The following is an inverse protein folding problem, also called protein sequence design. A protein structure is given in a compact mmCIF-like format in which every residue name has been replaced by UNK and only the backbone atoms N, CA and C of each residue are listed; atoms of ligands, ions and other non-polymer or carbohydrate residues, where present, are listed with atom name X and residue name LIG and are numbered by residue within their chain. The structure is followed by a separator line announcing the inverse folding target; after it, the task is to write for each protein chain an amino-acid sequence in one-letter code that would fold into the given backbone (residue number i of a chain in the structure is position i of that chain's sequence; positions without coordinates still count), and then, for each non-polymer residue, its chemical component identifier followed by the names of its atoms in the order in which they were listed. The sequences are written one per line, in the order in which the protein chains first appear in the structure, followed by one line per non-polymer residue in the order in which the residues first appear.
data_IF_729395704766
#
_entry.id   IF_729395704766
#
_cell.length_a   1.000
_cell.length_b   1.000
_cell.length_c   1.000
_cell.angle_alpha   90.00
_cell.angle_beta   90.00
_cell.angle_gamma   90.00
#
_symmetry.space_group_name_H-M   'P 1'
#
loop_
_entity.id
_entity.type
_entity.pdbx_description
1 polymer ?
#
# COMPACT_ATOMS: atom_id res chain seq x y z
N UNK A 1 -5.47 9.29 -17.99
CA UNK A 1 -5.49 9.84 -16.37
C UNK A 1 -4.29 9.61 -16.08
N UNK A 2 -3.93 10.76 -14.35
CA UNK A 2 -3.34 10.91 -13.68
C UNK A 2 -3.56 10.20 -12.41
N UNK A 3 -2.03 10.01 -12.51
CA UNK A 3 -2.11 9.19 -11.12
C UNK A 3 -0.83 9.91 -10.01
N UNK A 4 -1.05 10.05 -8.63
CA UNK A 4 -0.24 11.09 -7.97
C UNK A 4 0.17 9.89 -6.76
N UNK A 5 1.18 9.31 -6.58
CA UNK A 5 1.89 9.14 -5.01
C UNK A 5 2.63 9.62 -4.13
N UNK A 6 1.99 9.94 -2.71
CA UNK A 6 3.04 10.23 -1.76
C UNK A 6 2.91 9.10 -0.47
N UNK A 7 3.87 8.61 -0.88
CA UNK A 7 4.53 7.46 -0.03
C UNK A 7 6.20 7.79 0.26
N UNK A 8 6.43 7.29 1.60
CA UNK A 8 7.99 6.93 2.07
C UNK A 8 8.77 8.48 1.69
N UNK A 9 8.00 9.47 1.71
CA UNK A 9 8.68 11.09 1.55
C UNK A 9 9.09 11.18 -0.41
N UNK A 10 8.86 9.96 -0.77
CA UNK A 10 8.55 10.40 -2.26
C UNK A 10 7.52 10.61 -2.87
N UNK A 11 7.28 11.54 -4.04
CA UNK A 11 6.29 12.15 -4.84
C UNK A 11 6.42 11.69 -6.13
N UNK A 12 5.12 11.02 -6.35
CA UNK A 12 5.40 10.63 -8.33
C UNK A 12 4.15 10.77 -8.96
N UNK A 13 4.47 11.25 -9.84
CA UNK A 13 3.54 11.43 -10.95
C UNK A 13 3.34 10.69 -12.29
N UNK A 14 2.48 10.27 -12.41
CA UNK A 14 2.67 8.99 -13.56
C UNK A 14 1.66 9.77 -14.39
N UNK A 15 1.15 10.08 -15.96
CA UNK A 15 0.08 10.30 -17.07
C UNK A 15 0.16 8.65 -17.43
N UNK A 16 -1.19 7.95 -17.52
CA UNK A 16 -1.50 6.58 -18.24
C UNK A 16 -2.62 6.96 -18.93
N UNK A 17 -1.97 5.92 -20.26
CA UNK A 17 -3.75 5.53 -21.13
C UNK A 17 -4.46 5.00 -20.56
N UNK A 18 -5.44 4.46 -21.04
CA UNK A 18 -6.92 4.10 -20.78
C UNK A 18 -6.40 2.56 -20.82
N UNK A 19 -5.44 2.30 -21.45
CA UNK A 19 -5.12 0.59 -21.54
C UNK A 19 -4.01 0.58 -20.00
N UNK A 20 -3.64 1.19 -19.53
CA UNK A 20 -2.84 1.19 -18.14
C UNK A 20 -1.75 1.23 -18.70
N UNK A 21 -1.08 1.76 -19.50
CA UNK A 21 0.15 2.17 -20.09
C UNK A 21 0.60 3.19 -19.39
N UNK A 22 1.92 3.70 -19.29
CA UNK A 22 2.18 4.62 -18.73
C UNK A 22 3.31 5.29 -19.59
N UNK A 23 2.73 6.93 -19.90
CA UNK A 23 3.15 7.98 -20.82
C UNK A 23 4.55 8.26 -21.00
N UNK A 24 4.01 8.83 -19.14
CA UNK A 24 4.95 9.77 -18.77
C UNK A 24 5.41 9.78 -16.82
N UNK A 25 6.10 10.32 -16.62
CA UNK A 25 6.37 10.26 -15.19
C UNK A 25 7.29 10.98 -15.03
N UNK A 26 7.09 11.73 -13.32
CA UNK A 26 7.89 12.82 -12.86
C UNK A 26 8.43 12.14 -11.08
N UNK A 27 9.10 12.36 -10.56
CA UNK A 27 9.75 11.86 -9.68
C UNK A 27 10.22 13.50 -9.06
N UNK A 28 9.48 13.69 -7.76
CA UNK A 28 9.69 15.20 -7.20
C UNK A 28 10.06 14.41 -5.65
N UNK A 29 10.31 15.78 -4.99
CA UNK A 29 10.67 15.74 -3.27
C UNK A 29 9.51 16.60 -2.69
N UNK A 30 8.42 16.25 -1.99
CA UNK A 30 7.20 16.44 -1.68
C UNK A 30 7.28 17.71 -1.01
N UNK A 31 6.73 19.33 -0.98
CA UNK A 31 5.95 20.25 -0.21
C UNK A 31 5.04 19.56 0.60
N UNK A 32 5.66 19.27 2.31
CA UNK A 32 4.60 18.53 2.95
C UNK A 32 3.27 19.68 3.60
N UNK A 33 4.19 20.60 3.44
CA UNK A 33 2.73 21.80 3.69
C UNK A 33 1.74 21.42 2.86
N UNK A 34 0.16 21.50 2.93
CA UNK A 34 -1.04 21.30 2.26
C UNK A 34 -0.83 22.59 1.20
N UNK A 35 -0.95 23.92 1.14
CA UNK A 35 -1.15 25.01 -0.04
C UNK A 35 0.45 24.76 -0.68
N UNK A 36 1.22 24.22 -0.15
CA UNK A 36 2.11 24.27 -0.69
C UNK A 36 2.63 23.27 -1.93
N UNK A 37 1.53 22.05 -1.20
CA UNK A 37 2.16 20.63 -1.95
C UNK A 37 0.84 20.83 -3.20
N UNK A 38 0.01 21.49 -3.18
CA UNK A 38 -1.60 21.18 -4.12
C UNK A 38 -0.96 22.52 -5.08
N UNK A 39 -0.22 23.29 -4.79
CA UNK A 39 0.45 24.58 -5.56
C UNK A 39 1.50 23.79 -6.39
N UNK A 40 2.98 22.68 -5.83
CA UNK A 40 3.56 22.05 -6.24
C UNK A 40 2.92 20.96 -7.56
N UNK A 41 1.82 20.45 -7.05
CA UNK A 41 1.48 19.29 -7.86
C UNK A 41 0.09 20.07 -9.17
N UNK A 42 -0.28 21.33 -9.18
CA UNK A 42 -1.31 21.85 -10.01
C UNK A 42 0.20 21.63 -11.14
N UNK A 43 1.27 23.19 -10.74
CA UNK A 43 1.98 23.53 -11.85
C UNK A 43 3.01 21.69 -12.35
N UNK A 44 3.20 20.97 -11.81
CA UNK A 44 3.70 19.91 -12.18
C UNK A 44 2.71 19.06 -13.23
N UNK A 45 1.24 19.06 -12.73
CA UNK A 45 0.45 18.41 -13.70
C UNK A 45 0.60 19.14 -14.50
N UNK A 46 0.12 20.82 -14.93
CA UNK A 46 0.35 21.84 -16.46
C UNK A 46 1.90 21.21 -17.17
N UNK A 47 2.63 21.57 -16.15
CA UNK A 47 4.08 21.16 -16.97
C UNK A 47 3.95 19.73 -17.65
N UNK A 48 3.58 18.56 -17.11
CA UNK A 48 3.64 17.19 -17.64
C UNK A 48 2.36 17.20 -18.91
N UNK A 49 1.12 17.48 -18.56
CA UNK A 49 0.36 18.24 -19.91
C UNK A 49 0.94 18.60 -21.16
N UNK A 50 1.99 19.84 -20.57
CA UNK A 50 2.39 20.44 -22.02
C UNK A 50 3.75 19.87 -22.81
N UNK A 51 3.88 19.40 -21.37
CA UNK A 51 5.47 18.33 -22.15
C UNK A 51 5.16 17.13 -22.73
N UNK A 52 3.91 16.47 -22.68
CA UNK A 52 3.11 15.55 -23.24
C UNK A 52 2.12 15.77 -24.73
N UNK A 53 2.06 16.81 -24.60
CA UNK A 53 0.84 17.78 -25.73
C UNK A 53 0.14 17.07 -25.72
N UNK A 54 -0.63 16.50 -24.16
CA UNK A 54 -1.76 15.79 -24.02
C UNK A 54 -3.04 17.39 -23.38
N UNK A 55 -4.05 17.61 -24.43
CA UNK A 55 -4.96 18.61 -24.10
C UNK A 55 -5.83 18.21 -22.99
N UNK A 56 -5.83 18.67 -21.52
CA UNK A 56 -6.62 18.85 -20.75
C UNK A 56 -7.82 17.99 -20.53
N UNK A 57 -8.71 18.30 -21.63
CA UNK A 57 -10.19 17.64 -21.79
C UNK A 57 -10.29 16.57 -21.91
N UNK A 58 -8.87 15.87 -22.56
CA UNK A 58 -8.50 14.45 -22.51
C UNK A 58 -8.40 13.49 -21.45
N UNK A 59 -8.12 14.26 -19.95
CA UNK A 59 -7.88 13.65 -18.73
C UNK A 59 -9.31 13.32 -18.18
N UNK A 60 -9.02 12.06 -18.07
CA UNK A 60 -10.11 11.16 -17.53
C UNK A 60 -10.70 12.03 -16.08
N UNK A 61 -9.28 11.64 -15.44
CA UNK A 61 -9.50 12.56 -14.36
C UNK A 61 -7.67 12.20 -13.59
N UNK A 62 -7.68 12.17 -11.94
CA UNK A 62 -6.46 12.39 -11.37
C UNK A 62 -6.94 11.12 -10.05
N UNK A 63 -6.21 10.42 -9.82
CA UNK A 63 -6.02 9.26 -8.58
C UNK A 63 -4.64 9.87 -7.80
N UNK A 64 -4.90 9.89 -6.54
CA UNK A 64 -4.06 10.09 -5.57
C UNK A 64 -3.83 9.38 -4.38
N UNK A 65 -2.77 8.39 -4.55
CA UNK A 65 -2.62 7.25 -3.56
C UNK A 65 -2.09 7.85 -2.57
N UNK A 66 -2.25 7.53 -0.76
CA UNK A 66 -1.54 7.94 0.34
C UNK A 66 -1.73 7.07 1.10
N UNK A 67 -0.39 6.72 1.70
CA UNK A 67 -0.78 5.84 3.41
C UNK A 67 -1.60 6.56 4.35
N UNK A 68 -2.85 6.41 4.05
CA UNK A 68 -3.99 7.72 4.63
C UNK A 68 -5.49 6.47 5.12
N UNK A 69 -6.07 6.27 5.86
CA UNK A 69 -7.37 6.37 6.41
C UNK A 69 -8.42 7.36 5.10
N UNK A 70 -8.64 7.02 4.35
CA UNK A 70 -9.13 8.06 3.41
C UNK A 70 -10.85 7.53 3.88
N UNK A 71 -11.59 8.66 3.43
CA UNK A 71 -13.50 8.48 3.44
C UNK A 71 -13.68 7.32 2.26
N UNK A 72 -15.53 7.15 3.00
CA UNK A 72 -15.55 6.17 1.42
C UNK A 72 -16.34 6.81 0.68
N UNK A 73 -15.87 8.39 0.46
CA UNK A 73 -16.52 8.89 -1.12
C UNK A 73 -15.02 9.16 -1.45
N UNK A 74 -13.64 8.98 -1.22
CA UNK A 74 -12.56 8.97 -1.79
C UNK A 74 -12.53 10.76 -1.93
N UNK A 75 -12.78 11.54 -0.88
CA UNK A 75 -12.61 13.19 -1.25
C UNK A 75 -11.72 13.71 -0.05
N UNK A 76 -11.90 13.22 1.34
CA UNK A 76 -11.03 13.57 2.21
C UNK A 76 -10.17 12.31 2.95
N UNK A 77 -8.80 12.70 2.88
CA UNK A 77 -7.67 12.24 3.66
C UNK A 77 -8.48 12.63 5.13
N UNK A 78 -8.92 11.62 6.22
CA UNK A 78 -9.76 11.71 7.03
C UNK A 78 -8.34 11.63 8.34
N UNK A 79 -7.22 10.96 8.27
CA UNK A 79 -6.15 10.88 9.24
C UNK A 79 -4.73 9.99 8.60
N UNK A 80 -4.02 10.56 8.18
CA UNK A 80 -2.17 10.05 7.94
C UNK A 80 -1.54 10.51 9.34
N UNK A 81 -1.60 9.29 9.87
CA UNK A 81 0.10 9.44 10.98
C UNK A 81 1.15 9.59 10.41
N UNK A 82 1.81 9.41 9.54
CA UNK A 82 2.63 9.68 8.34
C UNK A 82 2.97 11.01 8.52
N UNK A 83 2.20 11.75 7.57
CA UNK A 83 1.78 12.64 7.09
C UNK A 83 1.24 14.10 7.96
N UNK A 84 1.28 13.93 9.68
CA UNK A 84 0.73 14.48 10.24
C UNK A 84 -0.97 15.23 10.26
N UNK A 85 -1.47 14.51 8.92
CA UNK A 85 -2.65 15.12 8.18
C UNK A 85 -4.15 14.64 9.21
N UNK A 86 -4.80 15.55 9.37
CA UNK A 86 -6.10 15.47 9.61
C UNK A 86 -7.66 16.28 8.99
N UNK A 87 -8.22 15.30 8.88
CA UNK A 87 -9.55 15.78 7.69
C UNK A 87 -9.12 16.48 6.73
N UNK A 88 -8.46 16.35 5.39
CA UNK A 88 -7.93 17.37 5.14
C UNK A 88 -8.80 17.16 3.22
N UNK A 89 -9.70 18.13 2.91
CA UNK A 89 -10.08 17.85 2.06
C UNK A 89 -9.38 17.61 0.51
N UNK A 90 -8.20 16.89 0.20
CA UNK A 90 -7.63 16.93 -0.46
C UNK A 90 -8.05 16.85 -1.81
N UNK A 91 -8.97 16.32 -1.93
CA UNK A 91 -9.83 15.86 -3.93
C UNK A 91 -10.40 17.48 -3.87
N UNK A 92 -10.63 17.99 -3.63
CA UNK A 92 -11.78 19.46 -3.28
C UNK A 92 -10.11 20.35 -3.88
N UNK A 93 -9.52 20.16 -3.03
CA UNK A 93 -8.04 21.03 -3.23
C UNK A 93 -7.56 20.89 -4.08
N UNK A 94 -7.27 20.11 -4.33
CA UNK A 94 -6.41 19.49 -6.09
C UNK A 94 -7.33 20.43 -7.06
N UNK A 95 -8.39 19.63 -6.90
CA UNK A 95 -9.23 19.77 -7.97
C UNK A 95 -10.05 20.92 -8.14
N UNK A 96 -9.69 21.86 -7.54
CA UNK A 96 -10.07 23.91 -7.38
C UNK A 96 -8.26 23.63 -8.07
N UNK A 97 -7.53 23.40 -7.92
CA UNK A 97 -5.93 24.48 -8.00
C UNK A 97 -5.46 23.62 -9.85
N UNK A 98 -6.42 22.53 -9.90
CA UNK A 98 -5.98 22.07 -11.31
C UNK A 98 -7.29 22.39 -12.54
N UNK A 99 -8.19 23.51 -11.83
CA UNK A 99 -9.28 24.10 -12.30
C UNK A 99 -10.24 23.24 -12.92
N UNK A 100 -11.02 22.45 -11.97
CA UNK A 100 -11.79 21.42 -12.29
C UNK A 100 -11.95 19.67 -12.52
N UNK A 101 -10.25 19.47 -12.80
CA UNK A 101 -10.44 17.94 -12.98
C UNK A 101 -11.22 17.23 -12.07
N UNK A 102 -11.57 16.03 -11.89
CA UNK A 102 -12.26 15.32 -11.00
C UNK A 102 -10.83 14.40 -10.48
N UNK A 103 -11.27 14.87 -9.28
CA UNK A 103 -9.70 13.84 -7.96
C UNK A 103 -10.05 12.85 -7.39
N UNK A 104 -9.88 11.93 -7.18
CA UNK A 104 -10.28 10.45 -6.26
C UNK A 104 -9.05 10.58 -5.20
N UNK A 105 -8.81 10.42 -4.44
CA UNK A 105 -8.10 10.07 -2.92
C UNK A 105 -8.40 8.55 -3.11
N UNK A 106 -7.42 8.01 -2.54
CA UNK A 106 -7.58 6.31 -2.04
C UNK A 106 -6.53 5.81 -1.29
N UNK A 107 -6.39 5.03 -0.57
CA UNK A 107 -5.41 4.12 0.28
C UNK A 107 -4.50 3.75 -0.26
N UNK A 108 -2.91 3.56 -0.08
CA UNK A 108 -2.26 3.42 -1.22
C UNK A 108 -2.40 1.76 -1.64
N UNK A 109 -2.48 0.61 -0.61
CA UNK A 109 -2.89 -0.39 -0.52
C UNK A 109 -4.40 -1.37 -1.65
N UNK A 110 -5.60 0.10 -1.10
CA UNK A 110 -6.41 -0.07 -2.31
C UNK A 110 -6.04 0.03 -3.76
N UNK A 111 -5.78 1.27 -3.75
CA UNK A 111 -5.38 1.80 -5.32
C UNK A 111 -4.62 0.52 -5.89
N UNK A 112 -3.49 -0.39 -5.42
CA UNK A 112 -2.89 -1.00 -5.64
C UNK A 112 -3.77 -2.65 -5.89
N UNK A 113 -4.69 -2.72 -5.26
CA UNK A 113 -5.62 -3.64 -4.80
C UNK A 113 -6.42 -3.57 -6.64
N UNK A 114 -7.01 -2.31 -6.41
CA UNK A 114 -7.96 -1.91 -8.11
C UNK A 114 -6.71 -1.75 -8.89
N UNK A 115 -5.57 -1.53 -9.22
CA UNK A 115 -4.85 -1.84 -10.15
C UNK A 115 -4.64 -3.16 -10.66
N UNK A 116 -4.12 -4.04 -9.54
CA UNK A 116 -4.05 -5.76 -10.04
C UNK A 116 -5.68 -6.04 -10.47
N UNK A 117 -6.79 -5.49 -9.91
CA UNK A 117 -8.04 -6.04 -10.55
C UNK A 117 -8.20 -5.55 -11.80
N UNK A 118 -7.90 -4.46 -11.96
CA UNK A 118 -8.26 -4.35 -13.66
C UNK A 118 -7.08 -3.76 -14.63
N UNK A 119 -5.95 -4.49 -14.71
CA UNK A 119 -4.65 -4.75 -15.57
C UNK A 119 -3.93 -5.80 -14.99
N UNK A 120 -3.88 -5.57 -13.80
CA UNK A 120 -2.73 -6.96 -13.22
C UNK A 120 -3.70 -8.70 -12.88
N UNK A 121 -2.28 -9.18 -11.62
CA UNK A 121 -2.68 -10.36 -11.93
C UNK A 121 -4.00 -10.65 -11.05
N UNK A 122 -5.09 -9.92 -10.31
CA UNK A 122 -5.92 -10.06 -9.84
C UNK A 122 -7.48 -10.00 -11.12
N UNK A 123 -7.50 -9.69 -11.82
CA UNK A 123 -7.88 -9.51 -13.29
C UNK A 123 -9.76 -10.61 -13.14
N UNK A 124 -8.97 -11.66 -12.98
CA UNK A 124 -9.75 -13.20 -12.96
C UNK A 124 -10.64 -13.37 -12.17
N UNK A 125 -9.90 -12.46 -10.47
CA UNK A 125 -10.24 -13.38 -9.62
C UNK A 125 -11.64 -12.69 -9.14
N UNK A 126 -12.41 -12.95 -8.44
CA UNK A 126 -13.97 -12.29 -7.99
C UNK A 126 -13.72 -11.96 -6.44
N UNK A 127 -12.43 -12.79 -5.84
CA UNK A 127 -11.78 -12.42 -4.41
C UNK A 127 -10.72 -12.40 -4.00
N UNK A 128 -10.57 -11.65 -3.51
CA UNK A 128 -8.59 -11.76 -3.30
C UNK A 128 -8.06 -10.57 -1.75
N UNK A 129 -7.42 -10.53 -1.26
CA UNK A 129 -6.60 -9.77 -0.34
C UNK A 129 -5.52 -9.85 -0.81
N UNK A 130 -5.27 -8.37 -1.12
CA UNK A 130 -3.71 -7.73 -1.61
C UNK A 130 -2.86 -7.05 -0.18
N UNK A 131 -2.00 -7.80 0.09
CA UNK A 131 -1.26 -6.84 1.42
C UNK A 131 -0.29 -6.65 0.85
N UNK A 132 0.55 -5.12 1.00
CA UNK A 132 1.74 -4.77 1.19
C UNK A 132 2.37 -4.67 2.27
N UNK A 133 3.70 -5.39 1.84
CA UNK A 133 5.04 -5.35 2.79
C UNK A 133 6.11 -3.96 2.58
N UNK A 134 5.97 -3.28 3.13
CA UNK A 134 7.32 -2.14 2.99
C UNK A 134 7.07 -1.30 4.63
N UNK A 135 7.62 0.35 4.65
CA UNK A 135 7.76 0.33 5.80
C UNK A 135 6.75 0.89 6.48
N UNK A 136 6.01 0.54 6.08
CA UNK A 136 4.42 0.23 6.45
C UNK A 136 3.31 -1.30 6.32
N UNK A 137 2.73 -1.43 6.83
CA UNK A 137 1.80 -2.86 6.36
C UNK A 137 0.53 -2.37 6.00
N UNK A 138 0.19 -2.60 4.80
CA UNK A 138 -1.38 -2.03 3.94
C UNK A 138 -2.19 -3.60 3.70
N UNK A 139 -3.37 -3.38 4.21
CA UNK A 139 -4.49 -4.43 3.35
C UNK A 139 -5.52 -3.84 1.94
N UNK A 140 -5.75 -4.81 1.12
CA UNK A 140 -7.23 -4.23 0.48
C UNK A 140 -7.84 -5.95 0.10
N UNK A 141 -9.44 -5.59 0.57
CA UNK A 141 -9.88 -6.74 0.06
C UNK A 141 -10.57 -6.53 -1.32
N UNK A 142 -10.33 -7.43 -2.20
CA UNK A 142 -11.63 -7.52 -3.37
C UNK A 142 -12.46 -8.57 -3.23
N UNK A 143 -13.32 -7.87 -2.94
CA UNK A 143 -14.97 -8.83 -3.39
C UNK A 143 -15.88 -8.78 -4.17
N UNK A 144 -16.20 -10.06 -4.24
CA UNK A 144 -17.18 -10.33 -5.88
C UNK A 144 -16.68 -8.74 -6.68
N UNK A 145 -15.67 -8.85 -6.81
CA UNK A 145 -15.03 -8.19 -7.85
C UNK A 145 -14.60 -6.41 -7.73
N UNK A 146 -15.11 -6.02 -6.50
CA UNK A 146 -15.20 -4.68 -5.82
C UNK A 146 -14.25 -4.50 -4.75
N UNK A 147 -13.74 -3.42 -4.75
CA UNK A 147 -12.82 -2.96 -3.69
C UNK A 147 -13.47 -2.58 -2.72
N UNK A 148 -13.64 -3.61 -1.35
CA UNK A 148 -13.99 -3.03 0.41
C UNK A 148 -13.76 -2.27 0.64
N UNK A 149 -14.46 -1.06 0.71
CA UNK A 149 -13.97 -0.12 1.64
C UNK A 149 -14.64 -0.15 2.69
N UNK A 150 -15.38 -1.24 3.40
CA UNK A 150 -16.12 -0.62 4.62
C UNK A 150 -16.93 0.47 4.67
N UNK A 151 -18.28 0.09 5.61
CA UNK A 151 -18.75 1.59 5.59
C UNK A 151 -18.27 3.06 6.22
N UNK A 152 -17.13 2.86 6.66
CA UNK A 152 -16.83 4.03 6.80
C UNK A 152 -15.02 4.37 6.26
N UNK A 153 -14.70 3.72 4.96
CA UNK A 153 -13.52 3.59 4.35
C UNK A 153 -12.11 2.53 5.55
N UNK A 154 -12.43 2.19 6.53
CA UNK A 154 -11.70 1.79 7.05
C UNK A 154 -11.48 0.54 7.15
N UNK A 155 -12.10 -0.57 5.97
CA UNK A 155 -11.71 -1.78 5.80
C UNK A 155 -10.31 -1.88 5.31
N UNK A 156 -9.46 -2.90 5.86
CA UNK A 156 -8.11 -3.51 5.79
C UNK A 156 -7.32 -3.23 6.21
N UNK A 157 -7.29 -2.05 7.77
CA UNK A 157 -6.26 -1.91 8.58
C UNK A 157 -5.35 -2.50 9.52
N UNK A 158 -5.57 -4.13 8.69
CA UNK A 158 -4.87 -4.67 9.39
C UNK A 158 -3.56 -4.62 10.01
N UNK A 159 -2.62 -3.63 9.89
CA UNK A 159 -1.08 -3.01 10.36
C UNK A 159 -1.30 -2.75 12.00
N UNK A 160 -2.61 -2.10 12.40
CA UNK A 160 -3.60 -1.67 13.37
C UNK A 160 -4.12 -2.69 14.34
N UNK A 161 -4.59 -4.31 14.00
CA UNK A 161 -4.48 -5.55 14.86
C UNK A 161 -3.60 -5.59 15.53
N UNK A 162 -3.99 -6.05 16.82
CA UNK A 162 -3.00 -6.20 18.25
C UNK A 162 -2.49 -7.36 17.93
N UNK A 163 -1.47 -8.22 17.60
CA UNK A 163 -0.60 -8.79 17.44
C UNK A 163 -0.26 -9.50 19.07
N UNK A 164 0.62 -8.50 19.58
CA UNK A 164 0.84 -9.04 21.15
C UNK A 164 0.19 -7.84 21.70
N UNK A 165 -0.60 -8.20 22.59
CA UNK A 165 -1.31 -7.74 23.80
C UNK A 165 -0.37 -6.86 24.52
N UNK A 166 -0.03 -5.32 25.16
CA UNK A 166 0.37 -4.34 25.74
C UNK A 166 1.92 -4.63 25.27
N UNK A 167 1.99 -4.70 24.04
CA UNK A 167 3.64 -4.53 23.13
C UNK A 167 3.75 -2.91 23.30
N UNK A 168 5.07 -2.93 21.56
CA UNK A 168 5.44 -1.72 21.86
C UNK A 168 4.47 -0.59 21.47
N UNK A 169 4.43 0.17 21.90
CA UNK A 169 3.52 1.28 21.30
C UNK A 169 3.47 1.56 20.02
N UNK A 170 2.36 1.86 19.30
CA UNK A 170 2.14 2.08 17.57
C UNK A 170 1.70 3.75 17.48
N UNK A 171 1.88 3.96 16.05
CA UNK A 171 2.02 5.45 15.95
C UNK A 171 0.34 6.05 15.80
N UNK A 172 -0.42 4.60 15.67
CA UNK A 172 -1.63 4.76 16.26
C UNK A 172 -2.73 5.12 17.56
N UNK A 173 -1.64 4.70 18.64
CA UNK A 173 -1.91 5.29 19.77
C UNK A 173 -2.33 4.20 20.83
N UNK A 174 -2.21 2.99 19.74
CA UNK A 174 -2.50 1.61 20.20
C UNK A 174 -1.13 1.08 20.77
N UNK A 175 -0.92 -0.13 21.09
CA UNK A 175 0.03 -0.88 21.75
C UNK A 175 0.08 -2.62 20.71
N UNK A 176 1.13 -2.49 20.54
CA UNK A 176 1.48 -4.51 20.02
C UNK A 176 0.69 -4.69 18.78
N UNK A 177 0.46 -3.64 17.95
CA UNK A 177 -0.03 -3.64 16.31
C UNK A 177 1.09 -4.96 15.77
N UNK A 178 0.62 -5.27 14.68
CA UNK A 178 0.93 -5.84 13.73
C UNK A 178 2.63 -5.04 12.91
N UNK A 179 1.96 -3.74 12.67
CA UNK A 179 3.29 -2.41 11.92
C UNK A 179 4.42 -2.70 12.94
N UNK A 180 4.41 -2.64 14.35
CA UNK A 180 5.24 -2.77 15.33
C UNK A 180 5.90 -3.62 15.46
N UNK A 181 5.59 -4.83 14.96
CA UNK A 181 6.69 -6.23 14.90
C UNK A 181 6.98 -6.46 13.53
N UNK A 182 6.16 -6.44 12.16
CA UNK A 182 6.44 -6.99 10.69
C UNK A 182 6.67 -6.08 10.13
N UNK A 183 6.26 -4.35 10.01
CA UNK A 183 6.80 -3.59 8.81
C UNK A 183 7.97 -3.93 8.70
N UNK A 184 8.59 -3.21 7.89
CA UNK A 184 10.71 -3.13 7.63
C UNK A 184 10.95 -2.11 8.46
N UNK A 185 9.88 -0.76 8.82
CA UNK A 185 10.18 0.29 9.74
C UNK A 185 10.99 -0.42 11.07
N UNK A 186 9.67 -1.27 11.64
CA UNK A 186 9.98 -2.17 12.90
C UNK A 186 10.95 -2.97 13.18
N UNK A 187 11.30 -3.83 11.79
CA UNK A 187 12.15 -4.75 11.54
C UNK A 187 13.63 -3.94 12.02
N UNK A 188 13.97 -2.83 11.48
CA UNK A 188 15.14 -2.00 11.23
C UNK A 188 15.43 -1.38 12.46
N UNK A 189 14.34 -1.10 13.41
CA UNK A 189 14.11 -0.37 14.59
C UNK A 189 14.84 -1.68 15.63
N UNK A 190 14.24 -2.46 15.51
CA UNK A 190 14.89 -4.01 16.38
C UNK A 190 16.34 -4.36 15.83
N UNK A 191 16.68 -4.73 14.61
CA UNK A 191 18.05 -4.27 14.43
C UNK A 191 18.61 -3.49 15.24
N UNK A 192 18.12 -2.59 14.66
CA UNK A 192 19.52 -1.14 15.78
C UNK A 192 19.28 -1.12 16.93
N UNK A 193 18.26 -1.76 17.90
CA UNK A 193 17.85 -2.22 19.40
C UNK A 193 18.97 -3.07 19.84
N UNK A 194 19.54 -4.23 18.50
CA UNK A 194 20.34 -5.21 18.89
C UNK A 194 21.99 -4.60 18.66
N UNK A 195 22.37 -3.79 18.19
CA UNK A 195 23.40 -3.25 17.73
C UNK A 195 23.62 -3.71 16.42
N UNK A 196 22.85 -3.91 15.11
CA UNK A 196 22.73 -3.80 13.76
C UNK A 196 22.30 -2.86 12.93
N UNK A 197 23.55 -2.28 12.38
CA UNK A 197 23.26 -0.79 12.32
C UNK A 197 22.43 -1.31 10.52
N UNK A 198 21.43 -1.88 9.94
CA UNK A 198 21.38 -1.59 8.49
C UNK A 198 19.71 -1.47 8.35
N UNK A 199 19.65 -0.73 6.86
CA UNK A 199 18.11 -0.32 6.74
C UNK A 199 17.45 -1.23 5.26
N UNK A 200 18.83 -2.69 4.98
CA UNK A 200 18.33 -3.48 4.21
C UNK A 200 17.90 -4.82 4.39
N UNK A 201 17.14 -5.11 4.16
CA UNK A 201 16.42 -6.52 4.40
C UNK A 201 17.23 -7.79 4.32
N UNK A 202 17.85 -8.09 3.14
CA UNK A 202 18.67 -8.67 2.19
C UNK A 202 20.30 -8.39 3.26
N UNK A 203 20.61 -7.54 3.69
CA UNK A 203 21.46 -7.86 4.49
C UNK A 203 21.38 -8.74 6.40
N UNK A 204 19.97 -8.25 6.45
CA UNK A 204 19.44 -8.68 7.48
C UNK A 204 19.19 -10.57 7.53
N UNK A 205 18.77 -10.75 6.57
CA UNK A 205 18.35 -12.31 5.95
C UNK A 205 20.09 -13.05 6.32
N UNK A 206 21.48 -12.15 5.37
CA UNK A 206 22.30 -12.88 4.87
C UNK A 206 23.11 -13.04 6.42
N UNK A 207 22.69 -11.74 7.68
CA UNK A 207 23.53 -12.38 8.47
C UNK A 207 22.37 -13.30 9.51
N UNK A 208 21.11 -13.80 8.97
CA UNK A 208 20.44 -14.73 9.62
C UNK A 208 21.28 -16.05 8.91
N UNK A 209 21.44 -16.07 7.86
CA UNK A 209 22.33 -17.13 7.07
C UNK A 209 23.52 -17.57 8.00
N UNK A 210 23.81 -16.92 8.29
CA UNK A 210 25.37 -17.03 9.00
C UNK A 210 25.22 -17.13 10.09
N UNK A 211 23.90 -17.35 11.14
CA UNK A 211 23.62 -18.12 12.12
C UNK A 211 23.24 -16.65 13.47
N UNK A 212 23.71 -15.29 13.04
CA UNK A 212 23.51 -14.51 13.59
C UNK A 212 22.05 -14.29 14.68
N UNK A 213 22.36 -14.72 15.61
CA UNK A 213 21.00 -15.04 16.74
C UNK A 213 19.63 -13.85 16.58
N UNK A 214 20.91 -12.68 17.09
CA UNK A 214 19.39 -11.34 16.58
C UNK A 214 19.12 -11.06 15.24
N UNK A 215 19.65 -11.29 14.66
CA UNK A 215 19.17 -11.29 12.61
C UNK A 215 17.86 -12.44 13.24
N UNK A 216 18.00 -13.59 13.16
CA UNK A 216 17.28 -14.97 13.22
C UNK A 216 15.68 -14.60 14.03
N UNK A 217 15.98 -14.12 15.22
CA UNK A 217 14.89 -13.96 16.05
C UNK A 217 14.25 -12.55 15.71
N UNK A 218 14.82 -11.69 15.51
CA UNK A 218 13.81 -10.69 14.23
C UNK A 218 13.25 -11.04 13.45
N UNK A 219 13.61 -11.54 12.25
CA UNK A 219 13.28 -11.97 11.03
C UNK A 219 12.16 -13.45 11.29
N UNK A 220 12.49 -14.26 12.28
CA UNK A 220 11.46 -14.69 13.22
C UNK A 220 10.02 -14.58 13.47
N UNK A 221 10.53 -13.85 14.56
CA UNK A 221 9.64 -12.89 15.41
C UNK A 221 8.49 -11.95 14.13
N UNK A 222 9.29 -11.10 13.40
CA UNK A 222 8.34 -10.38 12.05
C UNK A 222 7.54 -11.60 11.14
N UNK A 223 8.39 -12.22 10.39
CA UNK A 223 7.49 -13.95 9.98
C UNK A 223 6.24 -14.05 10.47
N UNK A 224 6.53 -15.09 11.84
CA UNK A 224 5.51 -15.55 12.41
C UNK A 224 4.24 -14.50 12.89
N UNK A 225 4.21 -13.23 13.21
CA UNK A 225 3.62 -12.37 13.14
C UNK A 225 2.56 -11.81 12.02
N UNK A 226 3.52 -11.62 10.57
CA UNK A 226 3.06 -11.53 9.58
C UNK A 226 1.91 -12.83 8.78
N UNK A 227 2.65 -14.38 9.08
CA UNK A 227 1.92 -15.25 9.09
C UNK A 227 0.34 -15.21 9.75
N UNK A 228 0.20 -15.00 10.90
CA UNK A 228 -0.75 -15.12 11.95
C UNK A 228 -1.55 -14.25 11.09
N UNK A 229 -1.19 -13.04 10.78
CA UNK A 229 -2.19 -11.96 10.33
C UNK A 229 -2.90 -12.23 8.93
N UNK A 230 -1.72 -12.87 8.14
CA UNK A 230 -2.02 -13.20 6.61
C UNK A 230 -3.61 -14.68 7.21
N UNK A 231 -3.05 -15.57 7.78
CA UNK A 231 -4.02 -16.63 8.49
C UNK A 231 -5.43 -16.05 8.58
N UNK A 232 -5.55 -15.20 9.72
CA UNK A 232 -6.27 -13.98 9.63
C UNK A 232 -7.42 -14.14 8.40
N UNK A 233 -6.66 -13.29 7.83
CA UNK A 233 -7.16 -12.50 6.15
C UNK A 233 -7.85 -14.14 5.40
N UNK A 234 -7.02 -15.40 5.64
CA UNK A 234 -7.85 -16.07 4.96
C UNK A 234 -9.37 -16.87 5.37
N UNK A 235 -9.35 -17.00 6.74
CA UNK A 235 -10.08 -17.09 7.29
C UNK A 235 -11.37 -16.43 8.02
N UNK A 236 -10.98 -15.06 7.77
CA UNK A 236 -11.81 -14.53 7.43
C UNK A 236 -12.69 -13.92 6.07
N UNK A 237 -11.97 -14.00 5.00
CA UNK A 237 -12.24 -13.61 3.74
C UNK A 237 -12.69 -14.70 2.91
N UNK A 238 -11.82 -16.18 2.84
CA UNK A 238 -11.90 -16.99 2.15
C UNK A 238 -11.36 -16.53 1.00
N UNK A 239 -10.58 -15.52 0.49
CA UNK A 239 -10.03 -15.53 -0.73
C UNK A 239 -9.41 -16.63 -1.97
N UNK A 240 -10.16 -16.03 -2.94
CA UNK A 240 -9.21 -17.08 -3.80
C UNK A 240 -7.68 -17.04 -4.00
N UNK A 241 -7.22 -16.01 -3.22
CA UNK A 241 -5.86 -15.72 -3.43
C UNK A 241 -5.38 -14.37 -2.56
N UNK A 242 -4.27 -14.97 -1.64
CA UNK A 242 -3.74 -13.72 -1.13
C UNK A 242 -2.36 -13.17 -2.28
N UNK A 243 -2.26 -12.08 -2.60
CA UNK A 243 -1.06 -11.15 -3.15
C UNK A 243 -0.21 -10.36 -1.94
N UNK A 244 1.16 -10.58 -1.81
CA UNK A 244 2.09 -9.89 -1.15
C UNK A 244 2.79 -9.06 -1.96
N UNK A 245 2.24 -7.95 -2.18
CA UNK A 245 3.09 -7.14 -3.23
C UNK A 245 4.41 -6.05 -2.09
N UNK A 246 5.64 -6.06 -2.89
CA UNK A 246 7.13 -6.45 -1.59
C UNK A 246 7.78 -5.10 -2.31
N UNK A 247 9.47 -5.02 -1.81
CA UNK A 247 10.02 -3.86 -2.75
C UNK A 247 10.38 -5.73 -2.68
N UNK A 248 11.17 -5.26 -3.67
CA UNK A 248 11.77 -6.63 -4.54
C UNK A 248 12.79 -7.84 -3.87
N UNK A 249 13.53 -7.42 -2.88
CA UNK A 249 14.48 -8.21 -1.92
C UNK A 249 13.82 -8.61 -1.03
N UNK A 250 12.26 -8.37 -0.15
CA UNK A 250 11.65 -8.78 0.36
C UNK A 250 11.26 -9.95 1.10
N UNK A 251 11.20 -11.20 0.14
CA UNK A 251 10.58 -12.36 0.77
C UNK A 251 11.92 -13.40 -0.18
N UNK A 252 12.58 -13.55 0.24
CA UNK A 252 14.11 -14.51 -0.23
C UNK A 252 14.77 -14.77 0.28
N UNK A 253 14.42 -15.24 1.96
CA UNK A 253 14.93 -15.96 2.98
C UNK A 253 14.20 -16.07 4.48
N UNK A 254 14.36 -16.17 5.33
CA UNK A 254 13.70 -16.66 6.65
C UNK A 254 12.47 -15.73 7.28
N UNK A 255 11.96 -14.39 6.93
CA UNK A 255 10.92 -13.76 6.73
C UNK A 255 10.11 -14.54 6.22
N UNK A 256 10.09 -14.96 5.25
CA UNK A 256 9.12 -15.53 3.76
C UNK A 256 9.30 -17.45 4.26
N UNK A 257 10.22 -17.87 4.22
CA UNK A 257 9.62 -19.09 5.09
C UNK A 257 9.21 -18.99 6.92
N UNK A 258 9.29 -18.75 7.85
CA UNK A 258 8.88 -18.20 8.94
C UNK A 258 7.16 -18.03 8.65
N UNK A 259 6.68 -17.31 8.17
CA UNK A 259 5.66 -16.48 7.69
C UNK A 259 5.21 -17.64 7.12
N UNK A 260 5.21 -18.42 5.80
CA UNK A 260 4.49 -19.55 5.18
C UNK A 260 4.07 -20.69 6.73
N UNK A 261 5.40 -20.90 7.19
CA UNK A 261 4.72 -22.11 8.30
C UNK A 261 3.74 -21.55 9.14
N UNK A 262 3.88 -20.34 9.70
CA UNK A 262 2.98 -19.47 10.39
C UNK A 262 1.53 -19.06 10.04
N UNK A 263 1.49 -19.41 9.17
CA UNK A 263 0.36 -19.19 7.94
C UNK A 263 -0.60 -20.56 7.94
N UNK A 264 0.32 -21.86 7.78
CA UNK A 264 -0.25 -22.70 7.90
C UNK A 264 -0.82 -23.55 8.82
N UNK A 265 0.31 -23.36 9.89
CA UNK A 265 0.11 -23.63 11.69
C UNK A 265 -1.24 -22.94 11.87
N UNK A 266 -1.68 -21.83 11.38
CA UNK A 266 -2.39 -21.08 11.86
C UNK A 266 -4.20 -20.96 11.46
N UNK A 267 -4.05 -22.01 10.55
CA UNK A 267 -5.24 -22.22 9.90
C UNK A 267 -6.23 -23.33 10.21
N UNK A 268 -7.44 -23.50 10.15
CA UNK A 268 -8.05 -24.45 9.87
C UNK A 268 -7.72 -25.45 9.23
N UNK A 269 -7.45 -26.89 9.38
CA UNK A 269 -6.83 -27.77 8.53
C UNK A 269 -7.55 -27.44 7.47
N UNK A 270 -9.01 -27.85 7.40
CA UNK A 270 -10.04 -28.10 6.16
C UNK A 270 -9.13 -26.57 4.98
N UNK A 271 -8.30 -25.68 5.38
CA UNK A 271 -8.36 -24.28 4.90
C UNK A 271 -7.07 -24.73 4.56
N UNK A 272 -5.72 -25.58 4.97
CA UNK A 272 -4.60 -25.51 4.49
C UNK A 272 -4.31 -26.02 3.41
N UNK A 273 -3.21 -24.76 1.92
CA UNK A 273 -2.93 -25.01 1.12
C UNK A 273 -3.93 -24.83 0.34
N UNK A 274 -5.32 -23.80 0.75
CA UNK A 274 -6.25 -23.79 -0.53
C UNK A 274 -5.71 -22.84 -1.33
N UNK A 275 -5.48 -21.32 -0.29
CA UNK A 275 -5.26 -19.75 -1.15
C UNK A 275 -3.86 -19.85 -1.48
N UNK A 276 -3.89 -19.54 -2.59
CA UNK A 276 -2.30 -19.55 -3.00
C UNK A 276 -1.71 -18.39 -2.72
N UNK A 277 -0.71 -18.09 -2.40
CA UNK A 277 0.32 -16.64 -2.21
C UNK A 277 0.95 -16.21 -3.87
N UNK A 278 0.61 -14.99 -4.28
CA UNK A 278 1.09 -14.60 -5.57
C UNK A 278 2.21 -13.28 -4.91
N UNK A 279 3.02 -13.20 -5.09
CA UNK A 279 4.19 -12.31 -4.75
C UNK A 279 4.88 -11.11 -6.25
N UNK A 280 4.38 -10.22 -5.63
CA UNK A 280 4.09 -9.32 -6.45
C UNK A 280 5.18 -7.93 -6.26
N UNK A 281 6.34 -7.91 -6.93
CA UNK A 281 7.75 -7.38 -6.44
C UNK A 281 7.41 -5.54 -6.99
N UNK A 282 7.06 -4.45 -5.93
CA UNK A 282 6.73 -3.11 -6.70
C UNK A 282 7.88 -2.51 -7.27
N UNK A 283 7.76 -1.88 -8.04
CA UNK A 283 8.57 -0.80 -9.24
C UNK A 283 8.16 0.82 -8.56
N UNK A 284 9.29 1.36 -8.53
CA UNK A 284 8.90 3.11 -7.87
C UNK A 284 7.87 3.80 -8.13
N UNK A 285 7.07 3.54 -9.60
CA UNK A 285 5.94 3.92 -10.08
C UNK A 285 4.72 3.17 -10.09
N UNK A 286 4.69 2.07 -9.67
CA UNK A 286 3.83 0.84 -9.15
C UNK A 286 2.42 1.91 -8.35
N UNK A 287 2.26 2.35 -7.24
CA UNK A 287 1.47 3.55 -6.67
C UNK A 287 0.75 4.32 -7.39
N UNK A 288 2.00 5.15 -8.39
CA UNK A 288 1.80 6.37 -8.79
C UNK A 288 0.29 5.34 -10.62
N UNK A 289 0.64 4.52 -10.39
CA UNK A 289 0.34 3.69 -11.60
C UNK A 289 -1.11 3.32 -11.22
N UNK A 290 -1.35 2.52 -9.55
CA UNK A 290 -2.56 2.36 -8.85
C UNK A 290 -3.11 3.79 -8.91
N UNK A 291 -3.03 4.67 -8.37
CA UNK A 291 -3.50 5.70 -7.76
C UNK A 291 -4.24 6.44 -9.41
N UNK A 292 -3.56 6.21 -10.59
CA UNK A 292 -4.40 6.47 -11.94
C UNK A 292 -5.30 5.41 -12.02
N UNK A 293 -5.37 4.71 -11.95
CA UNK A 293 -6.38 3.69 -11.93
C UNK A 293 -7.80 3.93 -10.96
N UNK A 294 -7.39 4.02 -10.23
CA UNK A 294 -9.08 4.60 -9.46
C UNK A 294 -9.65 5.62 -10.23
N UNK A 295 -8.88 6.85 -10.73
CA UNK A 295 -9.60 7.86 -11.34
C UNK A 295 -10.06 7.05 -13.09
N UNK A 296 -9.31 6.18 -13.34
CA UNK A 296 -9.97 5.36 -14.54
C UNK A 296 -11.15 4.62 -14.55
N UNK A 297 -11.43 4.20 -13.27
CA UNK A 297 -12.23 2.65 -12.69
C UNK A 297 -13.88 3.70 -12.54
N UNK A 298 -13.51 4.88 -11.51
CA UNK A 298 -14.52 5.74 -11.50
C UNK A 298 -15.34 6.50 -12.55
N UNK A 299 -14.48 6.44 -13.40
CA UNK A 299 -15.24 7.57 -15.04
C UNK A 299 -15.33 6.43 -16.19
N UNK A 300 -15.27 5.27 -15.96
CA UNK A 300 -14.92 4.50 -17.14
C UNK A 300 -15.97 3.03 -16.57
N UNK A 301 -16.09 2.87 -15.47
CA UNK A 301 -17.01 1.69 -14.68
C UNK A 301 -17.32 2.50 -13.47
N UNK A 302 -18.33 3.55 -13.29
CA UNK A 302 -19.57 3.81 -12.31
C UNK A 302 -19.98 2.68 -11.93
N UNK A 303 -20.07 2.21 -10.56
CA UNK A 303 -20.45 0.80 -9.64
C UNK A 303 -21.74 1.26 -9.41
#
# INVERSE_FOLDING_TARGET
AIGISLIDNQLVLVLMNASGEKIAERLLTPLLEIPALIQQLADEIRSLLNDTLIERQRLVGIGFALSAFVDAAQSVCVQSALLGWHQVPLAELLSRATGGIPVFIENDTRALANWEKTFGHLRKLESAVVISHGSGIGSAAVIYDRIWRGAHGGAGEIAHCTIVPAGTPCRCGKRGCLDTIASLTAIFEQARMAGIDTDQLDELEAMARKGHSAAIQILHRAGDALGLAISHQIQTHDPAAIMLAHQPESFNGLLNTVMQQAIETNLLPGMAGKTPLIYRPLAQDSWALAAASVALTHVLFPG
#
